data_IF_610246980731
#
_entry.id   IF_610246980731
#
_cell.length_a   1.000
_cell.length_b   1.000
_cell.length_c   1.000
_cell.angle_alpha   90.00
_cell.angle_beta   90.00
_cell.angle_gamma   90.00
#
_symmetry.space_group_name_H-M   'P 1'
#
loop_
_entity.id
_entity.type
_entity.pdbx_description
1 polymer ?
#
# COMPACT_ATOMS: atom_id res chain seq x y z
N UNK A 1 48.90 -32.87 69.84
CA UNK A 1 48.04 -31.48 70.21
C UNK A 1 48.35 -30.97 69.37
N UNK A 2 47.11 -30.19 68.55
CA UNK A 2 46.95 -28.61 67.90
C UNK A 2 47.41 -29.01 66.28
N UNK A 3 46.36 -29.20 65.67
CA UNK A 3 45.81 -27.65 64.53
C UNK A 3 46.55 -27.51 63.55
N UNK A 4 46.20 -26.82 62.27
CA UNK A 4 44.88 -27.45 61.53
C UNK A 4 45.39 -26.86 60.37
N UNK A 5 44.06 -27.28 58.63
CA UNK A 5 44.52 -26.79 57.79
C UNK A 5 44.93 -25.94 57.13
N UNK A 6 44.89 -25.58 56.01
CA UNK A 6 44.07 -25.32 55.05
C UNK A 6 44.75 -24.82 53.36
N UNK A 7 43.66 -25.44 52.92
CA UNK A 7 43.89 -25.50 50.96
C UNK A 7 44.21 -24.60 50.21
N UNK A 8 45.10 -24.26 48.88
CA UNK A 8 45.35 -23.20 48.19
C UNK A 8 44.62 -24.08 46.84
N UNK A 9 43.36 -23.58 46.62
CA UNK A 9 42.76 -22.91 45.57
C UNK A 9 43.53 -23.42 44.09
N UNK A 10 42.93 -24.91 43.39
CA UNK A 10 42.82 -25.03 41.80
C UNK A 10 41.22 -23.82 41.38
N UNK A 11 41.98 -23.02 40.92
CA UNK A 11 40.59 -21.97 40.13
C UNK A 11 40.45 -22.83 38.72
N UNK A 12 38.70 -23.41 38.92
CA UNK A 12 38.19 -24.09 38.04
C UNK A 12 37.06 -23.27 37.44
N UNK A 13 37.62 -22.53 36.17
CA UNK A 13 37.26 -21.51 35.69
C UNK A 13 35.93 -22.23 34.58
N UNK A 14 34.47 -22.18 35.03
CA UNK A 14 33.63 -22.39 34.57
C UNK A 14 33.15 -21.99 33.57
N UNK A 15 33.34 -21.89 32.06
CA UNK A 15 32.88 -21.27 30.84
C UNK A 15 31.23 -21.65 30.63
N UNK A 16 30.33 -20.99 31.70
CA UNK A 16 28.64 -20.67 31.26
C UNK A 16 29.07 -19.77 29.59
N UNK A 17 28.20 -21.14 28.73
CA UNK A 17 27.93 -20.53 27.76
C UNK A 17 26.03 -20.24 27.87
N UNK A 18 26.17 -19.07 28.36
CA UNK A 18 24.31 -18.90 28.37
C UNK A 18 23.75 -18.85 27.13
N UNK A 19 22.61 -18.58 27.06
CA UNK A 19 22.61 -18.66 25.63
C UNK A 19 21.87 -17.35 25.31
N UNK A 20 22.65 -17.52 23.89
CA UNK A 20 22.57 -16.24 22.89
C UNK A 20 21.05 -16.14 22.60
N UNK A 21 19.69 -15.59 23.71
CA UNK A 21 18.52 -14.83 23.13
C UNK A 21 19.70 -13.98 21.84
N UNK A 22 18.97 -14.98 20.40
CA UNK A 22 19.14 -14.07 19.08
C UNK A 22 17.39 -13.54 19.32
N UNK A 23 18.08 -11.89 19.18
CA UNK A 23 16.86 -11.05 19.22
C UNK A 23 16.32 -11.37 17.06
N UNK A 24 15.33 -11.73 16.80
CA UNK A 24 14.96 -11.82 15.50
C UNK A 24 14.35 -10.38 15.35
N UNK A 25 15.67 -10.08 14.77
CA UNK A 25 15.54 -8.88 14.12
C UNK A 25 14.28 -9.13 13.10
N UNK A 26 13.15 -8.43 14.28
CA UNK A 26 11.46 -8.02 13.61
C UNK A 26 11.39 -7.52 11.98
N UNK A 27 12.36 -7.92 10.99
CA UNK A 27 12.45 -7.42 9.67
C UNK A 27 11.27 -6.46 9.47
N UNK A 28 11.53 -5.34 8.83
CA UNK A 28 10.27 -4.18 8.59
C UNK A 28 10.07 -5.05 6.87
N UNK A 29 8.99 -5.40 6.63
CA UNK A 29 7.97 -5.19 5.19
C UNK A 29 8.64 -4.22 4.32
N UNK A 30 9.10 -4.58 3.35
CA UNK A 30 9.69 -3.80 1.55
C UNK A 30 8.62 -3.54 1.42
N UNK A 31 8.34 -2.14 0.84
CA UNK A 31 7.57 -1.67 0.07
C UNK A 31 7.83 -2.11 -1.54
N UNK A 32 8.06 -2.49 -2.81
CA UNK A 32 8.64 -2.23 -4.25
C UNK A 32 7.59 -2.03 -5.15
N UNK A 33 7.60 -0.95 -5.89
CA UNK A 33 6.62 -0.51 -7.32
C UNK A 33 7.46 -0.41 -8.62
N UNK A 34 7.66 -0.99 -9.14
CA UNK A 34 7.73 -1.19 -10.44
C UNK A 34 8.17 0.23 -11.19
N UNK A 35 7.40 0.81 -10.91
CA UNK A 35 7.10 1.99 -11.73
C UNK A 35 6.95 3.37 -10.56
N UNK A 36 8.05 4.03 -10.37
CA UNK A 36 7.89 5.64 -9.21
C UNK A 36 7.32 6.48 -10.21
N UNK A 37 6.65 6.41 -11.58
CA UNK A 37 6.57 7.85 -12.00
C UNK A 37 5.46 7.27 -12.86
N UNK A 38 4.06 7.77 -13.07
CA UNK A 38 3.20 7.16 -14.17
C UNK A 38 2.90 8.67 -15.30
N UNK A 39 3.64 8.73 -16.27
CA UNK A 39 4.00 9.80 -17.13
C UNK A 39 2.63 9.54 -18.20
N UNK A 40 1.30 10.55 -18.20
CA UNK A 40 0.85 10.68 -19.65
C UNK A 40 0.56 11.06 -20.59
N UNK A 41 1.66 12.00 -20.27
CA UNK A 41 2.12 13.11 -21.41
C UNK A 41 1.23 14.39 -21.30
N UNK A 42 0.86 14.96 -22.70
CA UNK A 42 0.35 16.20 -22.96
C UNK A 42 -1.11 15.65 -23.10
N UNK A 43 -1.97 16.32 -22.04
CA UNK A 43 -3.88 16.23 -22.16
C UNK A 43 -3.80 17.01 -23.19
N UNK A 44 -4.72 16.32 -24.47
CA UNK A 44 -5.90 17.23 -25.25
C UNK A 44 -6.71 17.08 -24.78
N UNK A 45 -8.05 18.02 -24.98
CA UNK A 45 -9.22 17.71 -24.91
C UNK A 45 -9.91 16.96 -25.78
N UNK A 46 -9.43 16.65 -26.85
CA UNK A 46 -10.22 16.13 -28.03
C UNK A 46 -9.87 14.63 -28.21
N UNK A 47 -8.60 14.71 -27.45
CA UNK A 47 -7.93 13.22 -27.68
C UNK A 47 -8.44 12.25 -26.22
N UNK A 48 -9.04 13.46 -25.00
CA UNK A 48 -9.64 12.18 -23.92
C UNK A 48 -11.64 11.99 -23.65
N UNK A 49 -11.36 11.21 -23.70
CA UNK A 49 -13.07 10.48 -23.50
C UNK A 49 -13.91 10.83 -22.50
N UNK A 50 -14.51 11.79 -22.76
CA UNK A 50 -16.08 12.56 -22.11
C UNK A 50 -16.38 10.93 -21.15
N UNK A 51 -16.20 11.32 -20.12
CA UNK A 51 -16.87 10.50 -19.13
C UNK A 51 -17.19 11.36 -17.85
N UNK A 52 -18.03 10.57 -16.98
CA UNK A 52 -18.74 10.18 -15.87
C UNK A 52 -17.66 9.88 -14.98
N UNK A 53 -16.89 9.90 -13.91
CA UNK A 53 -16.82 9.43 -12.91
C UNK A 53 -17.54 9.57 -11.45
N UNK A 54 -18.14 8.48 -11.69
CA UNK A 54 -19.12 8.23 -9.98
C UNK A 54 -17.91 8.35 -9.32
N UNK A 55 -18.05 9.46 -8.24
CA UNK A 55 -16.79 9.07 -7.19
C UNK A 55 -17.94 9.18 -6.15
N UNK A 56 -18.14 8.06 -5.38
CA UNK A 56 -18.79 8.59 -3.64
C UNK A 56 -19.75 9.35 -4.20
N UNK A 57 -21.03 9.01 -5.18
CA UNK A 57 -22.41 10.02 -5.23
C UNK A 57 -22.06 11.34 -5.88
N UNK A 58 -20.90 11.58 -5.98
CA UNK A 58 -21.11 12.27 -7.04
C UNK A 58 -20.29 12.39 -8.66
N UNK A 59 -21.03 12.33 -9.09
CA UNK A 59 -20.40 12.46 -11.03
C UNK A 59 -19.40 13.48 -11.26
N UNK A 60 -18.25 13.47 -10.96
CA UNK A 60 -17.34 13.96 -11.48
C UNK A 60 -17.15 14.12 -13.22
N UNK A 61 -18.19 14.93 -14.19
CA UNK A 61 -18.43 15.45 -15.36
C UNK A 61 -16.88 15.98 -15.63
N UNK A 62 -15.83 15.22 -16.91
CA UNK A 62 -15.04 15.55 -17.02
C UNK A 62 -14.58 14.50 -18.13
N UNK A 63 -13.38 14.70 -18.58
CA UNK A 63 -12.29 13.72 -19.47
C UNK A 63 -11.25 12.85 -18.83
N UNK A 64 -11.46 11.66 -19.47
CA UNK A 64 -11.01 10.62 -18.90
C UNK A 64 -9.78 10.31 -19.79
N UNK A 65 -8.49 10.46 -18.71
CA UNK A 65 -7.52 9.49 -18.97
C UNK A 65 -7.59 8.21 -19.78
N UNK A 66 -6.91 7.64 -20.66
CA UNK A 66 -6.31 6.15 -20.40
C UNK A 66 -5.83 5.76 -18.87
N UNK A 67 -6.61 4.74 -18.54
CA UNK A 67 -5.74 3.78 -17.10
C UNK A 67 -4.56 3.61 -17.36
N UNK A 68 -3.58 3.70 -16.39
CA UNK A 68 -2.33 3.13 -16.29
C UNK A 68 -2.16 2.05 -15.07
N UNK A 69 -1.46 1.34 -15.72
CA UNK A 69 -1.43 -0.06 -14.81
C UNK A 69 0.14 -0.06 -14.32
N UNK A 70 0.57 -0.10 -13.37
CA UNK A 70 1.31 -0.63 -12.41
C UNK A 70 1.29 -1.47 -11.54
N UNK A 71 2.34 -2.81 -11.36
CA UNK A 71 2.55 -3.72 -10.18
C UNK A 71 3.26 -3.13 -8.96
N UNK A 72 2.56 -3.33 -7.89
CA UNK A 72 2.51 -3.04 -6.28
C UNK A 72 3.24 -4.15 -5.73
N UNK A 73 4.32 -4.43 -4.60
CA UNK A 73 4.22 -5.41 -4.17
C UNK A 73 4.52 -5.08 -2.52
N UNK A 74 4.47 -6.06 -1.40
CA UNK A 74 4.68 -5.66 -0.38
C UNK A 74 5.62 -7.28 0.18
N UNK A 75 6.83 -6.94 0.30
CA UNK A 75 7.47 -8.54 0.88
C UNK A 75 8.03 -8.54 2.75
N UNK A 76 7.74 -9.28 3.01
CA UNK A 76 7.70 -9.57 4.83
C UNK A 76 8.58 -10.42 4.99
N UNK A 77 9.62 -10.37 6.02
CA UNK A 77 10.41 -11.63 6.39
C UNK A 77 9.46 -12.92 6.96
N UNK A 78 8.46 -12.27 7.61
CA UNK A 78 7.48 -13.35 8.15
C UNK A 78 5.99 -13.28 7.80
N UNK A 79 4.98 -14.61 7.52
CA UNK A 79 3.69 -14.27 7.13
C UNK A 79 2.98 -13.01 7.82
N UNK A 80 2.69 -11.46 7.41
CA UNK A 80 2.13 -10.98 7.88
C UNK A 80 0.71 -10.46 7.13
N UNK A 81 -0.85 -9.97 7.98
CA UNK A 81 -1.46 -9.41 7.18
C UNK A 81 -0.88 -8.15 6.51
N UNK A 82 -1.32 -7.77 5.43
CA UNK A 82 -0.42 -6.66 4.53
C UNK A 82 -1.69 -5.98 4.70
N UNK A 83 -1.24 -4.48 4.89
CA UNK A 83 -2.25 -3.21 4.12
C UNK A 83 -1.99 -2.16 3.63
N UNK A 84 -1.94 -1.99 2.57
CA UNK A 84 -1.28 -1.44 1.74
C UNK A 84 -2.36 -0.07 1.63
N UNK A 85 -1.95 1.24 1.88
CA UNK A 85 -2.57 2.46 2.10
C UNK A 85 -1.98 3.69 1.39
N UNK A 86 -2.56 4.49 0.82
CA UNK A 86 -1.70 5.68 0.19
C UNK A 86 -1.81 6.80 0.99
N UNK A 87 -1.70 8.18 0.61
CA UNK A 87 -1.38 8.99 1.10
C UNK A 87 -1.13 10.06 -0.02
N UNK A 88 -2.13 11.24 0.01
CA UNK A 88 -2.05 12.26 -0.94
C UNK A 88 -3.13 12.86 -0.86
N UNK A 89 -3.01 14.13 -1.63
CA UNK A 89 -4.08 14.89 -1.46
C UNK A 89 -5.57 14.43 -1.60
N UNK A 90 -6.89 14.79 -1.58
CA UNK A 90 -8.32 14.19 -1.23
C UNK A 90 -8.82 15.26 -1.54
N UNK A 91 -10.19 15.01 -2.38
CA UNK A 91 -11.00 16.02 -2.41
C UNK A 91 -12.19 15.20 -1.57
N UNK A 92 -12.86 16.07 -0.68
CA UNK A 92 -13.75 15.91 0.76
C UNK A 92 -13.62 14.05 0.66
N UNK A 93 -12.64 13.71 0.68
CA UNK A 93 -12.15 12.56 1.39
C UNK A 93 -13.14 10.98 0.37
N UNK A 94 -13.35 11.58 -0.67
CA UNK A 94 -14.63 10.48 -1.80
C UNK A 94 -13.51 10.44 -3.25
N UNK A 95 -12.40 11.13 -3.64
CA UNK A 95 -12.00 10.69 -4.91
C UNK A 95 -10.13 11.52 -4.46
N UNK A 96 -9.17 11.13 -5.08
CA UNK A 96 -7.50 11.73 -4.90
C UNK A 96 -7.92 12.95 -5.83
N UNK A 97 -7.23 13.81 -5.38
CA UNK A 97 -7.00 15.32 -6.06
C UNK A 97 -6.10 14.94 -7.37
N UNK A 98 -5.92 15.68 -8.49
CA UNK A 98 -5.53 15.24 -9.24
C UNK A 98 -5.80 17.16 -10.01
N UNK A 99 -4.44 18.10 -9.59
CA UNK A 99 -4.63 19.46 -9.78
C UNK A 99 -6.00 19.93 -8.74
N UNK A 100 -5.72 21.74 -8.95
CA UNK A 100 -7.31 22.01 -8.73
C UNK A 100 -8.87 22.12 -9.92
N UNK A 101 -8.18 21.39 -10.57
CA UNK A 101 -9.32 21.15 -11.80
C UNK A 101 -9.67 19.73 -12.33
N UNK A 102 -9.02 18.65 -11.74
CA UNK A 102 -9.34 17.32 -11.67
C UNK A 102 -9.38 16.33 -10.43
N UNK A 103 -9.35 15.13 -10.53
CA UNK A 103 -9.68 13.79 -9.19
C UNK A 103 -8.74 12.58 -10.39
N UNK A 104 -8.66 11.91 -9.14
CA UNK A 104 -8.15 10.42 -9.88
C UNK A 104 -8.37 9.88 -8.74
N UNK A 105 -8.91 8.73 -9.64
CA UNK A 105 -9.38 7.44 -9.49
C UNK A 105 -8.39 6.41 -9.34
N UNK A 106 -8.19 5.92 -7.80
CA UNK A 106 -7.34 4.69 -7.98
C UNK A 106 -7.79 3.83 -7.42
N UNK A 107 -7.56 2.36 -8.19
CA UNK A 107 -8.23 0.78 -7.99
C UNK A 107 -7.36 -0.12 -8.04
N UNK A 108 -7.45 -1.10 -7.23
CA UNK A 108 -6.43 -2.56 -7.58
C UNK A 108 -7.65 -3.87 -7.93
N UNK A 109 -6.63 -4.54 -8.59
CA UNK A 109 -6.97 -6.28 -9.48
C UNK A 109 -6.01 -6.65 -9.44
N UNK A 110 -6.15 -8.27 -9.51
CA UNK A 110 -4.87 -9.36 -9.88
C UNK A 110 -4.29 -9.51 -8.40
N UNK A 111 -4.84 -9.60 -7.31
CA UNK A 111 -4.17 -9.78 -6.14
C UNK A 111 -4.17 -11.19 -5.89
N UNK A 112 -2.61 -10.71 -5.51
CA UNK A 112 -1.71 -12.30 -5.31
C UNK A 112 -1.05 -12.47 -3.84
N UNK A 113 -1.14 -13.12 -2.88
CA UNK A 113 -1.13 -13.17 -1.47
C UNK A 113 -0.20 -14.68 -1.29
N UNK A 114 1.29 -15.13 -1.83
CA UNK A 114 2.46 -16.39 -1.58
C UNK A 114 2.42 -16.80 -3.40
N UNK A 115 1.77 -15.90 -4.18
CA UNK A 115 1.66 -16.03 -5.94
C UNK A 115 0.24 -16.95 -5.90
N UNK A 116 -0.74 -16.96 -4.35
CA UNK A 116 -2.23 -17.29 -4.81
C UNK A 116 -3.22 -16.07 -5.16
N UNK A 117 -4.04 -16.16 -6.00
CA UNK A 117 -4.90 -15.44 -6.47
C UNK A 117 -5.59 -15.13 -4.78
N UNK A 118 -5.98 -14.23 -4.72
CA UNK A 118 -7.21 -13.35 -3.64
C UNK A 118 -7.85 -12.16 -3.61
N UNK A 119 -8.87 -11.89 -3.27
CA UNK A 119 -10.31 -11.11 -3.33
C UNK A 119 -9.54 -9.82 -2.71
N UNK A 120 -9.64 -8.82 -2.84
CA UNK A 120 -8.98 -7.45 -2.66
C UNK A 120 -10.53 -6.86 -1.62
N UNK A 121 -10.28 -5.72 -0.52
CA UNK A 121 -11.04 -4.95 0.37
C UNK A 121 -10.69 -3.74 0.63
N UNK A 122 -11.40 -2.68 0.03
CA UNK A 122 -11.08 -1.59 0.59
C UNK A 122 -11.66 -1.26 2.00
N UNK A 123 -10.79 -1.07 3.06
CA UNK A 123 -11.19 -1.09 4.58
C UNK A 123 -10.92 0.26 5.22
N UNK A 124 -11.73 0.63 6.38
CA UNK A 124 -10.87 1.56 7.56
C UNK A 124 -9.55 1.44 7.56
N UNK A 125 -8.91 2.35 7.44
CA UNK A 125 -7.35 2.32 8.04
C UNK A 125 -7.37 1.83 9.86
N UNK A 126 -7.16 0.77 10.30
CA UNK A 126 -7.78 0.59 11.79
C UNK A 126 -8.37 -0.47 11.40
N UNK A 127 -9.21 -0.63 11.05
CA UNK A 127 -10.11 -1.89 10.83
C UNK A 127 -9.72 -3.25 11.86
N UNK A 128 -10.53 -3.66 12.37
CA UNK A 128 -10.29 -4.79 13.40
C UNK A 128 -11.24 -5.88 12.41
N UNK A 129 -11.63 -6.04 11.94
CA UNK A 129 -12.37 -6.87 10.81
C UNK A 129 -12.49 -7.04 9.67
N UNK A 130 -11.99 -7.53 8.65
CA UNK A 130 -11.89 -7.66 7.19
C UNK A 130 -12.95 -8.82 6.78
N UNK A 131 -13.55 -8.70 6.04
CA UNK A 131 -14.69 -9.50 5.17
C UNK A 131 -15.06 -8.97 3.98
N UNK A 132 -15.94 -9.70 3.24
CA UNK A 132 -15.77 -9.80 2.05
C UNK A 132 -14.81 -9.70 0.88
N UNK A 133 -14.89 -9.02 -0.22
CA UNK A 133 -13.79 -8.97 -0.69
C UNK A 133 -14.52 -8.61 -2.65
N UNK A 134 -14.07 -8.27 -3.52
CA UNK A 134 -14.33 -8.28 -5.17
C UNK A 134 -13.06 -8.34 -5.83
N UNK A 135 -12.90 -9.17 -6.78
CA UNK A 135 -11.89 -9.18 -7.68
C UNK A 135 -10.80 -8.14 -8.27
N UNK A 136 -11.70 -7.13 -8.14
CA UNK A 136 -11.72 -5.08 -8.09
C UNK A 136 -12.04 -4.29 -6.85
N UNK A 137 -11.13 -3.74 -6.66
CA UNK A 137 -11.78 -2.51 -5.37
C UNK A 137 -11.25 -0.89 -6.00
N UNK A 138 -11.64 -0.27 -6.26
CA UNK A 138 -11.46 1.26 -5.71
C UNK A 138 -11.14 1.33 -4.22
N UNK A 139 -9.96 2.10 -4.23
CA UNK A 139 -9.59 2.45 -3.18
C UNK A 139 -9.35 4.19 -2.92
N UNK A 140 -10.56 4.75 -2.15
CA UNK A 140 -10.79 5.76 -2.01
C UNK A 140 -10.10 5.93 -1.05
N UNK A 141 -9.62 8.06 -0.86
CA UNK A 141 -8.99 8.38 0.55
C UNK A 141 -9.06 7.62 1.55
N UNK A 142 -8.74 7.56 2.83
CA UNK A 142 -8.32 7.07 4.46
C UNK A 142 -8.79 5.74 4.58
N UNK A 143 -8.47 4.96 3.50
CA UNK A 143 -9.17 3.24 2.90
C UNK A 143 -7.66 3.00 3.22
N UNK A 144 -7.29 1.69 3.51
CA UNK A 144 -6.27 0.49 3.05
C UNK A 144 -6.94 -0.64 2.42
N UNK A 145 -6.09 -1.10 1.20
CA UNK A 145 -5.99 -2.18 0.62
C UNK A 145 -5.48 -3.54 1.24
N UNK A 146 -6.85 -4.29 1.65
CA UNK A 146 -6.38 -5.81 2.54
C UNK A 146 -6.43 -6.81 1.43
N UNK A 147 -5.96 -8.10 1.37
CA UNK A 147 -6.06 -9.25 0.54
C UNK A 147 -6.88 -10.28 1.66
N UNK A 148 -8.45 -10.63 0.73
CA UNK A 148 -9.40 -11.37 1.53
C UNK A 148 -9.36 -12.90 0.39
N UNK A 149 -9.64 -13.55 1.33
CA UNK A 149 -10.47 -14.87 1.51
C UNK A 149 -11.20 -15.35 2.24
N UNK A 150 -12.69 -14.92 1.95
CA UNK A 150 -13.47 -14.69 3.16
C UNK A 150 -13.42 -13.85 4.12
N UNK A 151 -12.48 -14.25 4.70
CA UNK A 151 -11.36 -13.16 6.13
C UNK A 151 -10.29 -12.39 5.25
N UNK A 152 -9.43 -11.62 6.08
CA UNK A 152 -8.23 -11.14 5.83
C UNK A 152 -6.72 -12.28 6.09
N UNK A 153 -6.41 -12.69 4.50
CA UNK A 153 -5.32 -13.20 4.86
C UNK A 153 -3.61 -12.73 5.17
N UNK A 154 -3.21 -13.90 5.61
CA UNK A 154 -1.22 -13.23 6.05
C UNK A 154 -0.99 -13.70 5.05
N UNK A 155 0.24 -13.89 4.68
CA UNK A 155 1.62 -14.10 4.06
C UNK A 155 2.83 -13.33 3.98
N UNK A 156 4.09 -14.18 2.87
CA UNK A 156 5.08 -13.20 3.28
C UNK A 156 5.56 -12.47 1.94
N UNK A 157 4.29 -12.02 1.01
CA UNK A 157 4.75 -11.80 -0.54
C UNK A 157 3.06 -11.22 -0.71
N UNK A 158 2.74 -9.82 -1.13
CA UNK A 158 1.84 -9.24 -1.56
C UNK A 158 2.01 -8.78 -2.31
N UNK A 159 1.21 -9.41 -3.80
CA UNK A 159 1.02 -8.26 -4.52
C UNK A 159 -0.38 -7.51 -5.40
N UNK A 160 -0.59 -6.53 -5.74
CA UNK A 160 -1.71 -6.04 -6.77
C UNK A 160 -1.36 -4.91 -8.30
N UNK A 161 -2.42 -4.85 -9.17
CA UNK A 161 -2.08 -4.31 -10.11
C UNK A 161 -2.73 -2.85 -9.13
N UNK A 162 -2.12 -1.85 -9.09
CA UNK A 162 -3.07 -0.45 -9.15
C UNK A 162 -2.98 0.04 -10.74
N UNK A 163 -4.14 0.56 -10.62
CA UNK A 163 -5.02 0.97 -11.93
C UNK A 163 -5.03 2.40 -11.43
N UNK A 164 -4.98 3.28 -12.21
CA UNK A 164 -4.65 5.18 -11.62
C UNK A 164 -5.28 6.36 -13.47
N UNK A 165 -6.70 6.54 -13.10
CA UNK A 165 -7.26 7.14 -13.89
C UNK A 165 -7.11 8.79 -13.42
N UNK A 166 -6.74 9.52 -14.62
CA UNK A 166 -6.91 10.88 -14.27
C UNK A 166 -8.10 11.33 -14.96
N UNK A 167 -8.81 12.58 -13.88
CA UNK A 167 -9.96 12.84 -14.45
C UNK A 167 -10.05 14.49 -14.43
N UNK A 168 -10.20 15.57 -15.56
CA UNK A 168 -9.76 16.79 -16.04
C UNK A 168 -11.48 17.17 -16.40
N UNK A 169 -11.67 18.30 -15.57
CA UNK A 169 -13.19 19.24 -15.77
C UNK A 169 -12.25 20.11 -17.04
N UNK A 170 -14.10 20.68 -17.71
CA UNK A 170 -13.39 21.88 -18.31
C UNK A 170 -12.70 22.65 -18.42
N UNK A 171 -12.50 23.43 -17.44
CA UNK A 171 -11.61 24.27 -16.63
C UNK A 171 -10.24 23.90 -16.71
N UNK A 172 -10.08 23.03 -16.56
CA UNK A 172 -8.36 22.02 -16.79
C UNK A 172 -8.01 22.68 -18.33
N UNK A 173 -8.90 22.80 -18.88
CA UNK A 173 -8.89 23.05 -20.41
C UNK A 173 -8.43 24.25 -21.04
N UNK A 174 -8.74 25.29 -19.77
CA UNK A 174 -9.32 27.06 -20.00
C UNK A 174 -7.68 27.50 -20.07
N UNK A 175 -6.75 27.43 -20.44
CA UNK A 175 -5.47 28.00 -20.39
C UNK A 175 -5.19 28.44 -21.20
N UNK A 176 -4.44 30.08 -21.22
CA UNK A 176 -4.21 30.21 -22.07
C UNK A 176 -2.24 29.28 -22.51
N UNK A 177 -1.65 29.32 -21.46
CA UNK A 177 -0.69 29.09 -21.80
C UNK A 177 -0.15 27.19 -21.06
N UNK A 178 0.39 26.12 -22.05
CA UNK A 178 0.54 24.89 -21.59
C UNK A 178 1.32 24.95 -20.14
N UNK A 179 0.29 24.01 -19.00
CA UNK A 179 0.42 23.79 -17.58
C UNK A 179 0.61 22.66 -17.41
N UNK A 180 2.09 22.40 -16.34
CA UNK A 180 2.41 21.13 -15.95
C UNK A 180 1.47 20.95 -14.77
N UNK A 181 1.07 19.22 -14.64
CA UNK A 181 0.17 18.92 -13.88
C UNK A 181 1.15 17.72 -13.62
N UNK A 182 1.10 18.07 -11.91
CA UNK A 182 2.01 17.32 -11.20
C UNK A 182 1.64 16.84 -9.94
N UNK A 183 0.97 15.31 -9.94
CA UNK A 183 1.07 15.10 -8.16
C UNK A 183 1.87 14.14 -7.77
N UNK A 184 1.98 13.75 -6.05
CA UNK A 184 2.51 12.57 -5.49
C UNK A 184 2.02 12.54 -4.67
N UNK A 185 1.99 10.90 -4.98
CA UNK A 185 1.37 9.94 -4.15
C UNK A 185 2.09 9.06 -3.15
N UNK A 186 2.27 8.79 -1.81
CA UNK A 186 2.99 8.14 -0.95
C UNK A 186 2.06 6.19 -0.77
N UNK A 187 2.77 5.79 -1.38
CA UNK A 187 2.39 4.36 -0.67
C UNK A 187 3.06 3.94 0.54
N UNK A 188 1.79 3.20 1.46
CA UNK A 188 2.46 2.68 2.75
C UNK A 188 1.85 1.32 2.94
N UNK A 189 2.57 0.90 3.60
CA UNK A 189 2.46 -0.55 4.70
C UNK A 189 2.15 -0.35 5.91
N UNK A 190 1.28 -1.20 6.24
CA UNK A 190 0.41 -1.15 7.89
C UNK A 190 0.79 -2.71 7.60
N UNK A 191 1.25 -3.35 9.18
CA UNK A 191 1.12 -5.01 8.91
C UNK A 191 0.50 -5.52 10.54
N UNK A 192 -0.34 -6.70 10.45
CA UNK A 192 -0.41 -6.88 11.77
C UNK A 192 0.06 -8.28 11.38
N UNK A 193 -0.03 -9.38 12.99
CA UNK A 193 0.19 -10.85 12.82
C UNK A 193 -0.82 -11.39 12.55
N UNK A 194 -0.24 -12.75 11.66
CA UNK A 194 -1.27 -13.37 11.27
C UNK A 194 -2.15 -14.09 12.06
#
# INVERSE_FOLDING_TARGET
MSLNNIHKYVMLAALLCGPAAAQADDGECKMMSAVKTIDYGRYRKDDMRKGSAEHVGKVYNGYASVTRELRVSVMCPDARKMRISINGAARQNRAWRYTDNGAMKIAFKDGRMDGKSVQLAAVDIGAVVVQGGAPEVTLPPEKALAAVNGMEVAGEQFTATMMVTTYLSEKAFSVTNATDLTETLTLSVDTLPA
#
